data_IF_066769036253
#
_entry.id   IF_066769036253
#
_cell.length_a   1.000
_cell.length_b   1.000
_cell.length_c   1.000
_cell.angle_alpha   90.00
_cell.angle_beta   90.00
_cell.angle_gamma   90.00
#
_symmetry.space_group_name_H-M   'P 1'
#
loop_
_entity.id
_entity.type
_entity.pdbx_description
1 polymer ?
#
# COMPACT_ATOMS: atom_id res chain seq x y z
N UNK A 1 -11.57 -10.48 -12.16
CA UNK A 1 -12.27 -9.70 -11.25
C UNK A 1 -10.80 -8.99 -10.74
N UNK A 2 -10.82 -7.63 -10.51
CA UNK A 2 -9.41 -7.17 -9.44
C UNK A 2 -10.01 -6.52 -7.89
N UNK A 3 -9.27 -6.99 -7.34
CA UNK A 3 -9.11 -6.06 -6.06
C UNK A 3 -7.73 -4.74 -6.42
N UNK A 4 -7.99 -3.82 -5.96
CA UNK A 4 -6.77 -2.53 -6.04
C UNK A 4 -6.65 -2.21 -4.33
N UNK A 5 -5.93 -2.00 -3.68
CA UNK A 5 -5.73 -1.13 -2.63
C UNK A 5 -5.27 0.32 -2.81
N UNK A 6 -5.95 1.29 -2.22
CA UNK A 6 -5.63 2.53 -2.69
C UNK A 6 -4.70 3.38 -1.55
N UNK A 7 -4.42 4.53 -1.56
CA UNK A 7 -3.75 5.18 -0.64
C UNK A 7 -3.65 4.75 0.78
N UNK A 8 -2.49 5.07 1.56
CA UNK A 8 -2.46 4.68 3.00
C UNK A 8 -1.67 2.99 3.69
N UNK A 9 -1.44 2.32 1.93
CA UNK A 9 -0.19 1.13 2.26
C UNK A 9 0.94 1.14 2.89
N UNK A 10 1.29 2.06 2.84
CA UNK A 10 3.22 2.70 2.93
C UNK A 10 3.14 3.60 3.89
N UNK A 11 4.63 3.55 4.09
CA UNK A 11 5.06 4.75 5.10
C UNK A 11 4.48 5.10 6.73
N UNK A 12 4.23 6.53 6.76
CA UNK A 12 3.13 6.50 8.11
C UNK A 12 2.20 7.69 7.31
N UNK A 13 1.72 6.83 6.40
CA UNK A 13 0.59 7.35 5.11
C UNK A 13 -1.00 7.18 6.23
N UNK A 14 -1.04 7.89 7.24
CA UNK A 14 -2.84 7.59 7.88
C UNK A 14 -3.24 8.78 7.94
N UNK A 15 -2.72 10.35 7.33
CA UNK A 15 -3.25 11.56 6.36
C UNK A 15 -2.80 11.34 5.41
N UNK A 16 -3.73 12.35 4.49
CA UNK A 16 -2.57 13.01 3.46
C UNK A 16 -1.25 13.98 3.24
N UNK A 17 -1.22 14.19 4.57
CA UNK A 17 0.19 15.56 4.80
C UNK A 17 1.28 14.41 5.16
N UNK A 18 1.59 12.76 5.35
CA UNK A 18 2.63 12.37 5.67
C UNK A 18 2.99 11.25 4.88
N UNK A 19 4.39 10.76 4.42
CA UNK A 19 4.57 9.78 3.94
C UNK A 19 4.58 9.29 2.42
N UNK A 20 4.18 10.58 1.45
CA UNK A 20 4.59 10.38 0.26
C UNK A 20 6.16 10.26 -0.20
N UNK A 21 6.70 9.46 -0.96
CA UNK A 21 7.96 9.20 -1.51
C UNK A 21 8.46 7.83 0.27
N UNK A 22 8.36 7.64 0.89
CA UNK A 22 8.60 6.12 1.59
C UNK A 22 7.64 5.15 1.49
N UNK A 23 7.92 4.45 0.17
CA UNK A 23 7.27 3.49 -0.48
C UNK A 23 7.43 1.96 0.12
N UNK A 24 7.64 2.01 1.47
CA UNK A 24 7.62 0.77 2.52
C UNK A 24 6.76 0.84 3.16
N UNK A 25 6.49 -0.86 2.27
CA UNK A 25 4.95 -1.46 3.42
C UNK A 25 4.82 -0.93 4.81
N UNK A 26 3.85 -0.30 5.25
CA UNK A 26 2.78 -0.43 6.60
C UNK A 26 2.54 -1.91 7.09
N UNK A 27 3.44 -2.42 7.54
CA UNK A 27 3.23 -3.75 8.05
C UNK A 27 2.01 -3.87 9.32
N UNK A 28 2.49 -3.05 9.98
CA UNK A 28 1.88 -2.51 11.59
C UNK A 28 -0.13 -2.59 11.28
N UNK A 29 -0.08 -1.71 9.92
CA UNK A 29 -1.24 -1.07 9.04
C UNK A 29 -2.29 -2.60 8.63
N UNK A 30 -1.56 -3.13 7.58
CA UNK A 30 -1.86 -4.57 6.93
C UNK A 30 -2.08 -5.61 7.72
N UNK A 31 -1.35 -5.66 8.96
CA UNK A 31 -0.81 -6.94 10.12
C UNK A 31 -0.46 -8.47 9.01
N UNK A 32 0.33 -7.70 8.08
CA UNK A 32 1.12 -8.85 6.91
C UNK A 32 1.96 -7.77 5.90
N UNK A 33 3.02 -8.83 5.40
CA UNK A 33 3.40 -8.53 4.56
C UNK A 33 2.51 -8.54 3.22
N UNK A 34 3.28 -7.49 2.10
CA UNK A 34 2.41 -6.98 0.64
C UNK A 34 2.53 -8.70 -0.22
N UNK A 35 3.42 -9.57 -0.04
CA UNK A 35 3.11 -10.34 -0.92
C UNK A 35 2.74 -11.57 -0.32
N UNK A 36 2.12 -11.27 0.93
CA UNK A 36 1.45 -12.31 1.70
C UNK A 36 0.16 -12.00 1.41
N UNK A 37 -0.51 -10.73 1.45
CA UNK A 37 -1.64 -10.27 1.04
C UNK A 37 -2.34 -10.16 -0.25
N UNK A 38 -1.30 -9.77 -1.22
CA UNK A 38 -1.24 -10.30 -2.48
C UNK A 38 -1.82 -12.01 -2.93
N UNK A 39 -0.63 -12.96 -2.39
CA UNK A 39 -1.21 -14.38 -2.40
C UNK A 39 -2.51 -14.60 -1.89
N UNK A 40 -2.89 -14.31 -0.92
CA UNK A 40 -4.30 -14.64 -0.44
C UNK A 40 -5.36 -14.01 -1.13
N UNK A 41 -5.15 -13.13 -1.56
CA UNK A 41 -6.31 -12.28 -2.82
C UNK A 41 -5.84 -13.56 -3.73
N UNK A 42 -5.25 -13.82 -4.25
CA UNK A 42 -4.93 -14.27 -5.86
C UNK A 42 -5.57 -15.81 -5.27
N UNK A 43 -5.42 -16.54 -4.60
CA UNK A 43 -6.04 -17.51 -3.89
C UNK A 43 -7.90 -17.54 -4.12
N UNK A 44 -8.36 -16.08 -3.22
CA UNK A 44 -9.70 -16.41 -3.67
C UNK A 44 -10.15 -16.16 -5.81
N UNK A 45 -9.13 -16.28 -6.40
CA UNK A 45 -9.39 -16.03 -8.11
C UNK A 45 -9.75 -14.33 -8.24
N UNK A 46 -9.28 -13.70 -7.70
CA UNK A 46 -8.92 -12.21 -7.99
C UNK A 46 -7.57 -11.58 -7.97
N UNK A 47 -7.43 -10.62 -8.97
CA UNK A 47 -5.99 -10.14 -9.21
C UNK A 47 -5.39 -9.18 -8.04
N UNK A 48 -4.76 -8.43 -7.96
CA UNK A 48 -4.26 -7.49 -7.04
C UNK A 48 -3.78 -6.70 -7.43
N UNK A 49 -3.90 -5.13 -7.68
CA UNK A 49 -3.18 -3.50 -7.50
C UNK A 49 -2.98 -3.38 -6.39
N UNK A 50 -1.95 -2.11 -6.79
CA UNK A 50 -1.53 -0.95 -5.04
C UNK A 50 -1.70 0.54 -6.36
N UNK A 51 -1.65 1.04 -5.66
CA UNK A 51 -1.63 2.35 -5.87
C UNK A 51 -0.40 3.25 -5.78
N UNK A 52 0.59 3.82 -6.66
CA UNK A 52 1.90 4.39 -6.35
C UNK A 52 1.38 5.87 -6.89
N UNK A 53 2.12 7.04 -6.13
CA UNK A 53 2.07 8.50 -6.73
C UNK A 53 3.58 8.42 -6.69
N UNK A 54 4.80 8.33 -7.39
CA UNK A 54 6.35 8.07 -7.25
C UNK A 54 6.77 9.52 -8.13
N UNK A 55 5.88 10.36 -8.15
CA UNK A 55 6.13 12.01 -8.92
C UNK A 55 6.31 12.88 -7.68
N UNK A 56 5.83 12.96 -6.16
CA UNK A 56 5.29 13.42 -4.95
C UNK A 56 6.31 12.79 -4.21
N UNK A 57 6.64 13.95 -2.86
CA UNK A 57 7.32 13.80 -2.10
C UNK A 57 7.10 15.02 -0.58
N UNK A 58 6.57 14.21 0.74
CA UNK A 58 6.37 14.76 1.37
C UNK A 58 6.95 15.87 2.52
N UNK A 59 7.39 16.84 2.71
CA UNK A 59 8.42 17.38 3.87
C UNK A 59 8.47 16.25 4.95
N UNK A 60 7.51 15.62 5.38
CA UNK A 60 7.90 14.69 6.62
C UNK A 60 8.24 13.30 6.05
N UNK A 61 8.76 13.01 5.37
CA UNK A 61 9.00 11.56 4.51
C UNK A 61 10.19 11.48 5.30
#
# INVERSE_FOLDING_TARGET
>A
DMFVMDDGWFGKRDDDTTGLGDWVTNEKKLRCTLPELARRIGEQGVGFGIWIEPEMVNPES
#
